data_IF_203801453758
#
_entry.id   IF_203801453758
#
_cell.length_a   1.000
_cell.length_b   1.000
_cell.length_c   1.000
_cell.angle_alpha   90.00
_cell.angle_beta   90.00
_cell.angle_gamma   90.00
#
_symmetry.space_group_name_H-M   'P 1'
#
loop_
_entity.id
_entity.type
_entity.pdbx_description
1 polymer ?
#
# COMPACT_ATOMS: atom_id res chain seq x y z
N UNK A 1 -2.88 22.86 -2.94
CA UNK A 1 -2.12 21.78 -3.03
C UNK A 1 -2.40 20.62 -1.65
N UNK A 2 -2.19 19.00 -2.42
CA UNK A 2 -1.66 18.31 -2.87
C UNK A 2 -2.34 17.16 -3.62
N UNK A 3 -3.18 16.45 -4.42
CA UNK A 3 -4.29 15.90 -5.00
C UNK A 3 -3.35 14.42 -4.44
N UNK A 4 -4.31 13.68 -3.03
CA UNK A 4 -4.54 12.58 -3.71
C UNK A 4 -4.42 11.82 -4.45
N UNK A 5 -3.10 11.29 -5.10
CA UNK A 5 -3.81 10.08 -6.34
C UNK A 5 -3.84 8.83 -6.12
N UNK A 6 -5.32 8.66 -5.48
CA UNK A 6 -5.12 6.88 -5.19
C UNK A 6 -5.99 6.37 -6.51
N UNK A 7 -5.43 6.42 -7.33
CA UNK A 7 -5.83 5.44 -8.40
C UNK A 7 -5.49 4.00 -7.90
N UNK A 8 -6.75 3.05 -7.69
CA UNK A 8 -6.90 1.81 -7.38
C UNK A 8 -6.57 1.33 -9.15
N UNK A 9 -5.67 0.41 -8.59
CA UNK A 9 -5.41 -0.42 -9.86
C UNK A 9 -6.22 -1.82 -9.55
N UNK A 10 -6.98 -2.14 -9.99
CA UNK A 10 -8.17 -3.28 -10.24
C UNK A 10 -7.60 -4.19 -11.06
N UNK A 11 -7.12 -5.24 -10.66
CA UNK A 11 -7.00 -6.44 -10.90
C UNK A 11 -5.92 -7.89 -11.64
N UNK A 12 -4.38 -7.55 -11.00
CA UNK A 12 -3.61 -7.86 -11.45
C UNK A 12 -3.09 -8.04 -10.28
N UNK A 13 -1.87 -9.60 -9.87
CA UNK A 13 -1.34 -9.75 -8.87
C UNK A 13 -0.13 -8.35 -9.06
N UNK A 14 -0.43 -7.20 -8.37
CA UNK A 14 0.16 -6.24 -8.13
C UNK A 14 1.72 -6.14 -7.70
N UNK A 15 2.33 -6.26 -8.17
CA UNK A 15 3.90 -5.47 -7.55
C UNK A 15 3.38 -4.20 -7.46
N UNK A 16 3.75 -3.91 -5.14
CA UNK A 16 3.44 -2.74 -4.79
C UNK A 16 4.46 -2.18 -4.90
N UNK A 17 4.53 -0.80 -5.12
CA UNK A 17 5.94 -0.25 -4.49
C UNK A 17 5.46 0.76 -3.28
N UNK A 18 6.07 0.86 -2.13
CA UNK A 18 6.08 1.92 -1.17
C UNK A 18 7.26 2.47 -0.89
N UNK A 19 6.99 3.47 -1.38
CA UNK A 19 7.93 4.49 -0.87
C UNK A 19 8.14 5.11 0.49
N UNK A 20 9.09 5.14 1.37
CA UNK A 20 9.20 6.10 2.17
C UNK A 20 9.88 6.86 2.49
N UNK A 21 9.77 8.00 2.46
CA UNK A 21 10.43 9.17 2.85
C UNK A 21 11.46 9.48 4.16
N UNK A 22 12.49 10.21 4.06
CA UNK A 22 13.28 10.33 5.42
C UNK A 22 12.14 11.09 6.55
N UNK A 23 10.99 11.91 5.55
CA UNK A 23 10.14 13.18 6.48
C UNK A 23 9.08 12.14 7.09
N UNK A 24 8.93 10.61 6.78
CA UNK A 24 7.82 10.13 7.25
C UNK A 24 8.20 9.18 8.10
N UNK A 25 9.43 8.42 7.93
CA UNK A 25 10.22 7.85 9.36
C UNK A 25 10.80 9.26 10.43
N UNK A 26 10.57 10.17 10.65
CA UNK A 26 11.32 11.33 11.38
C UNK A 26 9.87 11.49 11.86
N UNK A 27 8.65 11.20 11.08
CA UNK A 27 7.52 11.87 11.73
C UNK A 27 7.11 10.51 12.61
N UNK A 28 7.49 9.46 12.23
CA UNK A 28 7.10 8.10 13.17
C UNK A 28 7.59 8.18 13.89
N UNK A 29 9.45 8.85 14.19
CA UNK A 29 10.47 8.83 15.06
C UNK A 29 9.76 10.10 16.23
N UNK A 30 8.58 11.13 15.68
CA UNK A 30 7.98 11.69 16.63
C UNK A 30 7.11 11.51 17.46
N UNK A 31 6.15 10.05 16.76
CA UNK A 31 5.08 10.12 17.16
C UNK A 31 5.26 8.52 18.22
N UNK A 32 7.06 8.21 18.63
CA UNK A 32 7.36 7.77 19.43
C UNK A 32 7.18 6.18 18.84
N UNK A 33 7.57 5.59 17.49
CA UNK A 33 7.73 4.41 17.37
C UNK A 33 8.75 4.20 16.88
N UNK A 34 9.45 3.18 17.01
CA UNK A 34 11.32 2.77 17.10
C UNK A 34 11.20 2.17 15.97
N UNK A 35 12.35 2.11 15.28
CA UNK A 35 13.25 1.53 14.01
C UNK A 35 12.67 0.05 13.74
N UNK A 36 12.26 -0.73 15.06
CA UNK A 36 11.64 -2.06 14.72
C UNK A 36 10.02 -1.93 14.51
N UNK A 37 9.57 -0.71 14.69
CA UNK A 37 7.80 -0.45 13.99
C UNK A 37 8.28 0.31 12.91
N UNK A 38 9.54 0.61 11.96
CA UNK A 38 9.23 0.72 10.60
C UNK A 38 9.85 0.35 9.72
N UNK A 39 9.41 0.71 8.48
CA UNK A 39 10.29 0.51 7.02
C UNK A 39 11.70 1.84 7.10
N UNK A 40 12.63 1.39 7.06
CA UNK A 40 13.85 2.98 6.99
C UNK A 40 13.53 3.46 5.77
N UNK A 41 13.65 4.68 5.64
CA UNK A 41 13.75 5.51 4.69
C UNK A 41 14.38 4.40 3.28
N UNK A 42 13.35 4.09 2.00
CA UNK A 42 13.40 3.65 0.91
C UNK A 42 12.22 3.22 0.23
N UNK A 43 13.05 2.54 -0.77
CA UNK A 43 11.52 1.85 -2.11
C UNK A 43 11.88 0.62 -1.70
N UNK A 44 10.72 0.06 -1.34
CA UNK A 44 9.98 -1.29 -1.18
C UNK A 44 8.78 -1.91 -1.97
N UNK A 45 9.57 -3.26 -2.80
CA UNK A 45 8.78 -3.99 -3.61
C UNK A 45 8.09 -5.10 -2.89
N UNK A 46 6.63 -4.72 -2.96
CA UNK A 46 6.40 -6.12 -2.04
C UNK A 46 5.13 -6.43 -2.97
N UNK A 47 5.00 -8.12 -3.16
CA UNK A 47 3.74 -8.43 -3.85
C UNK A 47 2.45 -8.65 -3.50
N UNK A 48 1.55 -7.97 -3.80
CA UNK A 48 -0.08 -8.11 -2.67
C UNK A 48 -0.13 -9.42 -2.78
N UNK A 49 -0.02 -9.93 -1.49
CA UNK A 49 -0.20 -11.54 -0.95
C UNK A 49 -1.34 -11.82 -2.08
N UNK A 50 -1.17 -13.15 -2.81
CA UNK A 50 -2.04 -13.47 -3.53
C UNK A 50 -3.83 -13.88 -2.65
N UNK A 51 -4.07 -13.72 -1.74
CA UNK A 51 -5.26 -14.07 -0.83
C UNK A 51 -6.41 -13.67 -1.93
N UNK A 52 -6.59 -12.88 -2.94
CA UNK A 52 -7.32 -13.01 -4.01
C UNK A 52 -7.39 -14.14 -5.13
N UNK A 53 -6.41 -14.17 -5.47
CA UNK A 53 -5.80 -15.27 -5.95
C UNK A 53 -5.96 -16.82 -5.55
N UNK A 54 -5.99 -16.80 -4.28
CA UNK A 54 -6.57 -18.21 -3.70
C UNK A 54 -7.80 -18.63 -3.31
N UNK A 55 -8.04 -16.87 -3.08
CA UNK A 55 -9.97 -16.50 -3.21
C UNK A 55 -10.51 -15.93 -4.23
N UNK A 56 -10.32 -16.34 -5.37
CA UNK A 56 -11.43 -15.84 -6.47
C UNK A 56 -12.87 -15.39 -6.60
N UNK A 57 -14.10 -16.38 -5.18
CA UNK A 57 -15.23 -15.89 -4.69
C UNK A 57 -15.02 -14.76 -3.94
N UNK A 58 -14.10 -14.20 -3.70
CA UNK A 58 -14.28 -12.40 -3.03
C UNK A 58 -13.92 -11.40 -3.77
N UNK A 59 -13.35 -11.90 -5.28
CA UNK A 59 -13.59 -10.61 -6.33
C UNK A 59 -15.08 -10.17 -6.82
N UNK A 60 -15.10 -8.80 -5.77
CA UNK A 60 -16.43 -8.25 -6.04
C UNK A 60 -16.29 -7.66 -7.17
N UNK A 61 -17.70 -8.37 -7.94
CA UNK A 61 -18.07 -7.97 -9.30
C UNK A 61 -18.15 -6.14 -8.79
N UNK A 62 -17.88 -5.34 -9.82
CA UNK A 62 -17.88 -4.35 -9.88
C UNK A 62 -19.13 -3.74 -9.44
N UNK A 63 -20.30 -3.34 -8.39
CA UNK A 63 -21.38 -2.98 -8.65
C UNK A 63 -21.51 -1.20 -9.39
N UNK A 64 -22.03 -1.66 -10.61
CA UNK A 64 -22.16 -1.02 -11.90
C UNK A 64 -23.54 -0.01 -10.06
N UNK A 65 -22.77 1.44 -10.15
CA UNK A 65 -23.70 2.14 -9.62
C UNK A 65 -24.57 2.77 -10.40
N UNK A 66 -25.94 2.64 -10.49
CA UNK A 66 -27.10 2.59 -11.02
C UNK A 66 -27.18 4.48 -10.86
#
# INVERSE_FOLDING_TARGET
MKKANDKEAVGQPAEVELEVTTEDYEEGLRRGWTDDDMLKPGRYKMKRGGFLARHPELKVKERKSA
#
